data_IF_613070218651
#
_entry.id   IF_613070218651
#
_cell.length_a   1.000
_cell.length_b   1.000
_cell.length_c   1.000
_cell.angle_alpha   90.00
_cell.angle_beta   90.00
_cell.angle_gamma   90.00
#
_symmetry.space_group_name_H-M   'P 1'
#
loop_
_entity.id
_entity.type
_entity.pdbx_description
1 polymer ?
#
# COMPACT_ATOMS: atom_id res chain seq x y z
N UNK A 1 -4.69 18.67 1.21
CA UNK A 1 -4.13 17.03 0.95
C UNK A 1 -5.09 16.04 2.06
N UNK A 2 -5.77 15.17 1.83
CA UNK A 2 -5.82 13.61 2.54
C UNK A 2 -4.97 13.10 2.94
N UNK A 3 -4.36 12.29 3.51
CA UNK A 3 -3.79 11.71 4.38
C UNK A 3 -3.18 10.36 3.03
N UNK A 4 -1.83 10.42 2.91
CA UNK A 4 -1.09 9.75 1.62
C UNK A 4 -1.29 8.53 2.03
N UNK A 5 -2.27 7.66 1.51
CA UNK A 5 -2.12 6.40 2.42
C UNK A 5 -2.89 5.32 1.13
N UNK A 6 -2.53 3.84 1.01
CA UNK A 6 -2.71 3.01 0.27
C UNK A 6 -3.62 2.20 0.58
N UNK A 7 -5.11 1.73 0.21
CA UNK A 7 -5.56 1.13 0.70
C UNK A 7 -5.96 -0.71 -0.13
N UNK A 8 -5.62 -1.09 0.76
CA UNK A 8 -6.00 -3.22 0.14
C UNK A 8 -7.38 -3.11 0.16
N UNK A 9 -7.95 -3.73 -0.89
CA UNK A 9 -9.20 -4.19 -1.21
C UNK A 9 -9.52 -5.37 -1.39
N UNK A 10 -10.14 -6.39 -0.55
CA UNK A 10 -10.86 -7.28 -1.27
C UNK A 10 -12.28 -7.10 -2.13
N UNK A 11 -12.66 -7.53 -3.45
CA UNK A 11 -13.29 -7.17 -4.09
C UNK A 11 -15.43 -8.07 -3.75
N UNK A 12 -14.37 -9.30 -3.18
CA UNK A 12 -15.85 -10.34 -2.56
C UNK A 12 -16.42 -9.30 -1.02
N UNK A 13 -15.55 -8.73 -0.45
CA UNK A 13 -15.96 -7.80 0.34
C UNK A 13 -15.81 -6.17 0.23
N UNK A 14 -16.09 -5.47 -0.61
CA UNK A 14 -16.54 -4.52 -1.18
C UNK A 14 -16.67 -3.31 0.11
N UNK A 15 -17.00 -3.29 0.61
CA UNK A 15 -17.84 -2.59 1.93
C UNK A 15 -16.87 -1.49 2.65
N UNK A 16 -15.47 -2.35 2.98
CA UNK A 16 -14.65 -1.49 3.34
C UNK A 16 -13.13 -2.14 2.97
N UNK A 17 -12.12 -1.07 3.15
CA UNK A 17 -10.60 -2.11 2.71
C UNK A 17 -10.14 -2.60 3.88
N UNK A 18 -9.61 -3.73 3.75
CA UNK A 18 -8.97 -4.73 4.45
C UNK A 18 -8.21 -4.30 5.18
N UNK A 19 -6.73 -3.45 4.47
CA UNK A 19 -5.88 -2.54 5.16
C UNK A 19 -5.29 -1.17 4.67
N UNK A 20 -5.09 -0.56 5.53
CA UNK A 20 -4.42 1.04 5.15
C UNK A 20 -2.75 0.52 5.64
N UNK A 21 -2.51 0.84 4.11
CA UNK A 21 -0.49 0.85 4.50
C UNK A 21 -0.36 2.79 4.43
N UNK A 22 -0.02 3.18 5.83
CA UNK A 22 0.46 4.65 5.99
C UNK A 22 1.62 4.31 5.91
N UNK A 23 3.07 5.45 5.32
CA UNK A 23 3.82 5.78 5.77
C UNK A 23 4.35 6.77 4.70
N UNK A 24 3.92 6.79 3.72
CA UNK A 24 4.37 8.05 2.92
C UNK A 24 3.23 9.72 3.64
N UNK A 25 4.33 10.44 3.24
CA UNK A 25 4.02 11.97 4.33
C UNK A 25 2.94 12.83 2.81
N UNK A 26 3.83 12.44 1.68
CA UNK A 26 3.18 13.13 1.08
C UNK A 26 2.23 12.12 -0.11
N UNK A 27 1.19 12.82 -1.31
CA UNK A 27 0.53 12.13 -2.01
C UNK A 27 1.69 11.03 -2.70
N UNK A 28 1.15 9.82 -3.17
CA UNK A 28 1.83 8.25 -4.23
C UNK A 28 1.38 8.85 -5.06
N UNK A 29 3.07 8.88 -6.20
CA UNK A 29 2.82 8.77 -7.34
C UNK A 29 2.97 7.57 -8.36
N UNK A 30 3.32 6.07 -7.72
CA UNK A 30 3.37 5.03 -8.51
C UNK A 30 3.19 4.13 -7.07
N UNK A 31 2.91 2.61 -7.98
CA UNK A 31 2.29 1.67 -7.17
C UNK A 31 2.69 0.41 -7.77
N UNK A 32 3.61 -0.47 -7.66
CA UNK A 32 4.10 -1.75 -8.32
C UNK A 32 4.09 -2.75 -7.56
N UNK A 33 3.06 -3.86 -8.25
CA UNK A 33 3.43 -5.48 -7.22
C UNK A 33 4.50 -5.93 -7.88
N UNK A 34 5.61 -6.75 -7.01
CA UNK A 34 6.45 -7.48 -7.46
C UNK A 34 5.81 -8.87 -8.39
N UNK A 35 6.53 -8.65 -10.18
CA UNK A 35 6.12 -9.95 -10.62
C UNK A 35 6.78 -11.39 -10.38
N UNK A 36 7.75 -11.38 -9.64
CA UNK A 36 8.40 -12.35 -8.79
C UNK A 36 7.91 -12.78 -7.62
N UNK A 37 7.14 -12.23 -6.74
CA UNK A 37 6.80 -11.88 -5.18
C UNK A 37 5.77 -11.52 -5.16
N UNK A 38 4.31 -12.13 -4.97
CA UNK A 38 3.37 -11.72 -4.95
C UNK A 38 2.85 -11.40 -3.01
N UNK A 39 3.92 -11.13 -2.74
CA UNK A 39 3.66 -10.08 -1.09
C UNK A 39 5.13 -9.08 -0.65
N UNK A 40 5.01 -9.04 -2.14
CA UNK A 40 6.18 -7.74 -2.53
C UNK A 40 5.00 -6.26 -2.70
N UNK A 41 5.28 -5.43 -2.67
CA UNK A 41 4.49 -4.21 -3.37
C UNK A 41 5.37 -3.08 -2.97
N UNK A 42 5.66 -2.62 -4.06
CA UNK A 42 6.54 -1.16 -4.03
C UNK A 42 5.43 0.67 -4.35
N UNK A 43 6.03 1.04 -3.99
CA UNK A 43 5.22 2.86 -3.91
C UNK A 43 6.56 3.66 -3.86
N UNK A 44 5.76 4.76 -5.03
CA UNK A 44 6.60 5.89 -4.85
C UNK A 44 5.74 7.37 -4.41
N UNK A 45 6.48 7.79 -4.09
CA UNK A 45 5.72 9.09 -3.39
C UNK A 45 6.42 10.28 -3.48
N UNK A 46 5.83 11.78 -3.70
CA UNK A 46 5.91 13.41 -3.31
C UNK A 46 7.10 13.48 -2.45
N UNK A 47 7.35 12.97 -1.25
CA UNK A 47 8.04 12.68 0.04
C UNK A 47 9.47 12.00 -0.35
N UNK A 48 9.93 11.64 -1.52
CA UNK A 48 10.88 11.53 -1.72
C UNK A 48 11.41 9.90 -1.18
N UNK A 49 10.52 9.13 -1.27
CA UNK A 49 10.51 7.88 -0.77
C UNK A 49 9.93 7.19 -1.54
N UNK A 50 11.14 5.83 -1.47
CA UNK A 50 10.02 4.77 -1.59
C UNK A 50 10.23 3.66 -0.94
N UNK A 51 8.93 3.04 -0.98
CA UNK A 51 8.88 1.99 0.13
C UNK A 51 8.14 1.09 0.07
N UNK A 52 9.10 -0.53 0.30
CA UNK A 52 8.24 -1.68 0.04
C UNK A 52 7.53 -2.20 1.09
N UNK A 53 6.73 -2.95 0.84
CA UNK A 53 5.48 -2.96 1.68
C UNK A 53 5.21 -4.73 1.33
N UNK A 54 4.92 -5.40 2.68
CA UNK A 54 4.13 -6.76 2.65
C UNK A 54 2.89 -6.36 2.94
N UNK A 55 1.65 -6.42 2.11
CA UNK A 55 0.10 -6.44 1.98
C UNK A 55 -0.06 -7.95 2.89
N UNK A 56 0.38 -8.80 2.83
CA UNK A 56 -0.12 -9.99 2.82
C UNK A 56 0.45 -10.57 4.63
N UNK A 57 1.55 -9.83 5.03
CA UNK A 57 1.91 -9.93 6.45
C UNK A 57 0.53 -10.20 7.19
N UNK A 58 0.48 -10.58 7.93
CA UNK A 58 -0.17 -11.39 8.73
C UNK A 58 0.08 -10.61 10.56
N UNK A 59 1.00 -10.69 10.60
CA UNK A 59 1.60 -10.13 12.26
C UNK A 59 1.44 -8.68 12.45
N UNK A 60 0.68 -7.93 11.72
CA UNK A 60 0.42 -6.16 11.73
C UNK A 60 -1.18 -6.41 12.31
N UNK A 61 -1.97 -7.32 12.46
CA UNK A 61 -2.95 -7.28 12.84
C UNK A 61 -3.33 -6.76 13.99
#
# INVERSE_FOLDING_TARGET
DQSAAIQLWDLRYGASPMKLLSGHTRGILDLQWSPNDSNLLMSSGKDNKIICWNPNDLSVM
#
